data_IF_560108902527
#
_entry.id   IF_560108902527
#
_cell.length_a   1.000
_cell.length_b   1.000
_cell.length_c   1.000
_cell.angle_alpha   90.00
_cell.angle_beta   90.00
_cell.angle_gamma   90.00
#
_symmetry.space_group_name_H-M   'P 1'
#
loop_
_entity.id
_entity.type
_entity.pdbx_description
1 polymer ?
#
# COMPACT_ATOMS: atom_id res chain seq x y z
N UNK A 1 -3.32 10.20 -9.32
CA UNK A 1 -3.23 8.78 -8.10
C UNK A 1 -2.04 8.09 -8.35
N UNK A 2 -0.90 7.86 -7.61
CA UNK A 2 0.21 7.04 -8.49
C UNK A 2 0.44 5.88 -7.36
N UNK A 3 1.24 4.70 -7.88
CA UNK A 3 1.43 3.45 -7.03
C UNK A 3 3.49 3.18 -7.01
N UNK A 4 3.98 4.05 -5.72
CA UNK A 4 5.30 3.84 -5.53
C UNK A 4 5.90 2.36 -5.24
N UNK A 5 7.10 1.81 -6.12
CA UNK A 5 7.11 0.69 -5.82
C UNK A 5 8.51 0.85 -6.72
N UNK A 6 9.66 -0.57 -5.58
CA UNK A 6 10.82 -0.47 -6.73
C UNK A 6 10.54 -0.67 -7.73
N UNK A 7 12.22 -0.52 -9.08
CA UNK A 7 12.35 -0.96 -9.96
C UNK A 7 13.09 -2.27 -9.97
N UNK A 8 12.24 -3.16 -11.19
CA UNK A 8 13.19 -4.48 -11.40
C UNK A 8 13.36 -4.72 -12.86
N UNK A 9 14.54 -5.16 -13.18
CA UNK A 9 14.25 -5.57 -14.44
C UNK A 9 13.67 -6.23 -15.27
N UNK A 10 13.56 -6.68 -16.31
CA UNK A 10 12.35 -7.58 -16.80
C UNK A 10 10.64 -7.91 -15.89
N UNK A 11 10.53 -6.75 -15.44
CA UNK A 11 8.83 -6.75 -14.78
C UNK A 11 8.57 -5.40 -15.71
N UNK A 12 8.26 -5.99 -17.07
CA UNK A 12 7.30 -5.00 -17.93
C UNK A 12 5.93 -4.96 -17.65
N UNK A 13 5.26 -5.80 -16.53
CA UNK A 13 3.99 -5.66 -16.50
C UNK A 13 3.74 -4.53 -15.37
N UNK A 14 4.63 -4.40 -14.93
CA UNK A 14 5.10 -3.09 -13.82
C UNK A 14 6.05 -1.89 -14.43
N UNK A 15 6.77 -1.76 -15.45
CA UNK A 15 7.67 -0.85 -15.49
C UNK A 15 6.86 -0.18 -17.06
N UNK A 16 5.96 -0.27 -17.25
CA UNK A 16 5.05 -0.07 -18.53
C UNK A 16 3.90 1.09 -18.31
N UNK A 17 4.18 1.05 -16.77
CA UNK A 17 2.65 1.76 -16.59
C UNK A 17 2.32 2.95 -15.94
N UNK A 18 1.64 3.97 -16.37
CA UNK A 18 1.50 5.19 -16.10
C UNK A 18 1.35 5.78 -14.88
N UNK A 19 0.72 4.70 -14.10
CA UNK A 19 -0.04 5.14 -12.59
C UNK A 19 1.53 5.06 -11.86
N UNK A 20 2.56 4.93 -11.94
CA UNK A 20 3.60 4.12 -10.67
C UNK A 20 4.72 5.32 -10.88
N UNK A 21 5.43 5.31 -9.62
CA UNK A 21 6.51 5.94 -9.51
C UNK A 21 7.50 4.57 -8.98
N UNK A 22 8.57 5.03 -9.68
CA UNK A 22 10.09 4.61 -9.19
C UNK A 22 10.22 4.44 -7.58
N UNK A 23 11.06 3.49 -6.58
CA UNK A 23 11.98 3.73 -5.58
C UNK A 23 13.36 3.25 -5.86
N UNK A 24 14.34 4.18 -6.27
CA UNK A 24 15.32 3.70 -6.76
C UNK A 24 16.35 4.08 -5.60
N UNK A 25 17.09 2.94 -5.18
CA UNK A 25 18.20 2.32 -4.16
C UNK A 25 19.52 2.88 -4.89
N UNK A 26 20.18 3.65 -4.89
CA UNK A 26 21.45 4.46 -4.95
C UNK A 26 22.62 4.34 -4.19
N UNK A 27 23.73 4.22 -4.81
CA UNK A 27 25.34 4.11 -3.84
C UNK A 27 26.14 5.60 -4.24
N UNK A 28 26.06 6.04 -3.85
CA UNK A 28 26.75 7.21 -4.04
C UNK A 28 28.25 7.31 -4.06
N UNK A 29 28.93 7.73 -4.82
CA UNK A 29 30.31 7.93 -4.94
C UNK A 29 31.22 6.66 -6.09
N UNK A 30 30.53 5.80 -6.84
CA UNK A 30 30.97 5.05 -7.71
C UNK A 30 30.36 5.95 -9.21
N UNK A 31 31.11 6.64 -10.07
CA UNK A 31 30.90 7.60 -11.25
C UNK A 31 30.07 6.06 -11.94
N UNK A 32 30.43 4.90 -12.25
CA UNK A 32 29.57 4.00 -12.59
C UNK A 32 28.00 4.18 -12.61
N UNK A 33 27.93 4.33 -11.66
CA UNK A 33 26.47 3.91 -10.76
C UNK A 33 25.71 5.59 -11.30
N UNK A 34 26.48 6.71 -11.74
CA UNK A 34 25.80 8.08 -12.01
C UNK A 34 25.51 7.51 -13.31
N UNK A 35 26.18 7.52 -14.29
CA UNK A 35 26.08 7.38 -15.49
C UNK A 35 24.61 6.35 -15.61
N UNK A 36 24.61 5.34 -15.60
CA UNK A 36 23.69 4.19 -15.54
C UNK A 36 22.20 4.86 -14.50
N UNK A 37 22.02 6.00 -14.30
CA UNK A 37 21.22 6.25 -13.12
C UNK A 37 20.81 7.94 -14.16
N UNK A 38 21.48 7.86 -15.02
CA UNK A 38 20.84 9.40 -15.92
C UNK A 38 20.93 8.50 -17.21
N UNK A 39 21.08 7.77 -17.67
CA UNK A 39 20.49 6.41 -18.48
C UNK A 39 19.09 5.65 -18.59
N UNK A 40 19.10 5.98 -17.31
CA UNK A 40 17.77 5.66 -16.77
C UNK A 40 16.65 6.68 -16.77
N UNK A 41 17.01 7.41 -16.25
CA UNK A 41 16.33 8.92 -16.47
C UNK A 41 15.93 9.10 -17.82
N UNK A 42 16.88 8.93 -18.90
CA UNK A 42 16.49 8.93 -19.74
C UNK A 42 15.09 7.90 -21.22
N UNK A 43 15.45 7.06 -20.27
CA UNK A 43 14.21 5.59 -20.58
C UNK A 43 12.73 6.46 -20.19
N UNK A 44 12.80 6.58 -18.77
CA UNK A 44 11.65 7.19 -18.10
C UNK A 44 11.26 8.05 -17.72
N UNK A 45 11.59 9.53 -18.58
CA UNK A 45 11.51 10.74 -18.42
C UNK A 45 10.32 11.57 -18.17
N UNK A 46 9.10 11.19 -18.39
CA UNK A 46 8.09 11.37 -18.13
C UNK A 46 7.44 10.87 -16.09
N UNK A 47 8.06 9.29 -15.93
CA UNK A 47 8.00 8.80 -14.56
C UNK A 47 8.93 9.61 -13.42
N UNK A 48 7.52 9.89 -12.25
CA UNK A 48 8.34 10.08 -10.94
C UNK A 48 9.13 9.55 -10.59
N UNK A 49 10.52 9.95 -10.12
CA UNK A 49 11.90 8.63 -9.54
C UNK A 49 12.02 9.14 -8.04
N UNK A 50 11.83 7.91 -6.63
CA UNK A 50 11.96 8.62 -5.87
C UNK A 50 13.42 8.01 -5.16
N UNK A 51 14.32 8.76 -5.24
CA UNK A 51 16.10 8.29 -5.00
C UNK A 51 16.08 8.11 -3.89
N UNK A 52 16.59 7.06 -3.16
CA UNK A 52 16.71 6.85 -1.62
C UNK A 52 18.59 6.00 -1.73
N UNK A 53 19.46 6.94 -1.15
CA UNK A 53 20.78 6.73 -0.86
C UNK A 53 20.55 6.01 0.17
N UNK A 54 21.74 4.54 -0.38
CA UNK A 54 22.17 3.82 0.26
C UNK A 54 23.03 4.13 1.57
N UNK A 55 24.07 4.90 1.01
CA UNK A 55 24.64 5.85 2.14
C UNK A 55 24.58 7.32 2.54
N UNK A 56 25.74 8.42 2.56
CA UNK A 56 25.55 9.88 2.74
C UNK A 56 24.87 10.13 1.44
N UNK A 57 23.67 11.12 1.48
CA UNK A 57 23.48 12.22 0.12
C UNK A 57 24.62 12.80 -0.14
N UNK A 58 24.83 12.33 -1.31
CA UNK A 58 25.96 13.37 -2.01
C UNK A 58 25.06 14.37 -2.86
N UNK A 59 25.35 15.58 -2.49
CA UNK A 59 24.65 16.75 -3.40
C UNK A 59 25.38 17.16 -4.28
N UNK A 60 26.69 16.97 -4.64
CA UNK A 60 27.25 17.24 -5.72
C UNK A 60 26.53 15.95 -6.86
N UNK A 61 26.43 14.58 -6.65
CA UNK A 61 25.31 13.82 -7.39
C UNK A 61 24.01 14.47 -7.79
N UNK A 62 23.25 15.10 -6.90
CA UNK A 62 21.81 15.42 -7.20
C UNK A 62 21.89 17.24 -7.65
N UNK A 63 22.88 18.01 -7.84
CA UNK A 63 23.58 18.95 -8.34
C UNK A 63 23.44 18.41 -9.96
N UNK A 64 24.03 17.12 -10.30
CA UNK A 64 23.96 16.67 -11.92
C UNK A 64 22.69 16.36 -11.65
N UNK A 65 22.42 15.19 -11.79
CA UNK A 65 20.96 14.89 -11.64
C UNK A 65 19.85 15.86 -11.97
N UNK A 66 20.26 16.66 -10.84
CA UNK A 66 18.78 17.64 -10.65
C UNK A 66 19.02 18.91 -12.30
N UNK A 67 20.02 18.87 -12.75
CA UNK A 67 20.03 19.42 -14.01
C UNK A 67 19.83 18.64 -15.38
N UNK A 68 19.48 17.78 -15.02
CA UNK A 68 18.79 16.96 -16.17
C UNK A 68 17.77 15.96 -16.58
N UNK A 69 16.75 16.31 -14.84
CA UNK A 69 15.36 16.08 -14.63
C UNK A 69 14.57 16.26 -13.58
N UNK A 70 13.91 17.32 -13.79
CA UNK A 70 12.88 17.80 -12.76
C UNK A 70 12.12 16.18 -12.12
N UNK A 71 11.81 15.40 -12.31
CA UNK A 71 11.46 14.23 -12.05
C UNK A 71 12.04 13.44 -10.99
N UNK A 72 12.82 13.85 -9.96
CA UNK A 72 14.07 13.24 -9.75
C UNK A 72 13.22 14.02 -7.86
N UNK A 73 12.92 13.11 -7.08
CA UNK A 73 12.41 13.07 -5.52
C UNK A 73 13.59 12.89 -4.54
N UNK A 74 13.71 13.03 -3.89
CA UNK A 74 15.00 12.70 -3.09
C UNK A 74 14.52 12.15 -1.67
N UNK A 75 14.32 10.56 -1.38
CA UNK A 75 13.64 10.10 -0.74
C UNK A 75 14.32 10.15 0.74
N UNK A 76 14.15 10.87 1.98
CA UNK A 76 15.08 11.44 3.12
C UNK A 76 15.10 10.12 4.29
N UNK A 77 16.20 9.64 5.13
CA UNK A 77 16.21 8.93 6.35
C UNK A 77 16.96 9.70 7.31
N UNK A 78 16.52 9.79 8.58
CA UNK A 78 16.46 10.03 9.39
C UNK A 78 18.14 10.29 9.57
N UNK A 79 19.22 9.52 9.21
CA UNK A 79 20.50 9.56 8.94
C UNK A 79 20.87 10.90 8.24
N UNK A 80 20.24 11.27 7.41
CA UNK A 80 20.25 12.37 5.98
C UNK A 80 19.23 13.84 6.61
N UNK A 81 18.64 13.87 7.66
CA UNK A 81 17.87 15.04 8.09
C UNK A 81 18.96 16.21 7.83
N UNK A 82 20.29 15.90 8.48
CA UNK A 82 21.04 17.19 8.83
C UNK A 82 21.22 18.21 7.52
N UNK A 83 20.88 17.09 6.22
CA UNK A 83 21.02 18.09 4.92
C UNK A 83 20.24 18.65 4.39
N UNK A 84 18.64 18.05 4.90
CA UNK A 84 17.37 18.87 4.24
C UNK A 84 17.81 20.51 4.20
N UNK A 85 18.36 21.40 4.75
CA UNK A 85 18.86 22.71 4.62
C UNK A 85 19.29 22.95 3.35
N UNK A 86 20.22 22.48 3.44
CA UNK A 86 20.74 22.46 1.59
C UNK A 86 20.54 22.04 0.60
N UNK A 87 19.41 20.88 0.87
CA UNK A 87 18.48 20.81 -0.43
C UNK A 87 17.80 21.73 -0.57
N UNK A 88 16.81 22.15 0.44
CA UNK A 88 16.27 23.23 0.18
C UNK A 88 16.43 24.36 -0.30
N UNK A 89 17.91 24.92 0.33
CA UNK A 89 17.90 26.02 -0.08
C UNK A 89 18.75 25.95 -1.91
N UNK A 90 18.78 24.68 -2.20
CA UNK A 90 18.78 24.59 -3.56
C UNK A 90 17.93 24.00 -4.58
N UNK A 91 16.57 23.91 -3.75
CA UNK A 91 15.56 23.56 -4.58
C UNK A 91 15.58 21.99 -4.91
N UNK A 92 16.11 21.49 -4.53
CA UNK A 92 16.01 19.62 -4.22
C UNK A 92 14.53 19.53 -4.29
N UNK A 93 13.84 18.34 -4.81
CA UNK A 93 12.70 18.30 -4.60
C UNK A 93 13.15 16.55 -3.57
N UNK A 94 12.50 17.12 -2.13
CA UNK A 94 12.60 16.00 -1.22
C UNK A 94 11.24 15.28 -0.38
N UNK A 95 11.62 14.40 0.24
CA UNK A 95 10.44 14.12 1.45
C UNK A 95 10.84 13.32 2.26
N UNK A 96 10.72 13.13 3.94
CA UNK A 96 11.07 11.98 4.65
C UNK A 96 10.01 10.41 4.35
N UNK A 97 10.96 9.46 4.51
CA UNK A 97 10.45 8.14 4.52
C UNK A 97 9.24 8.06 5.39
N UNK A 98 9.05 6.66 5.24
CA UNK A 98 7.63 5.98 6.17
C UNK A 98 8.22 6.12 7.39
N UNK A 99 9.49 6.18 8.01
CA UNK A 99 10.22 5.90 9.23
C UNK A 99 9.84 7.16 10.28
N UNK A 100 9.90 8.06 9.60
CA UNK A 100 9.67 9.39 9.76
C UNK A 100 8.32 10.36 9.26
N UNK A 101 6.78 9.56 9.76
CA UNK A 101 5.62 10.08 9.67
C UNK A 101 5.56 11.48 10.43
N UNK A 102 4.75 12.17 9.71
CA UNK A 102 4.05 13.15 10.52
C UNK A 102 2.89 12.63 11.38
N UNK A 103 2.97 12.94 12.54
CA UNK A 103 1.78 12.10 13.43
C UNK A 103 0.97 13.06 14.03
N UNK A 104 1.51 14.44 14.32
CA UNK A 104 0.57 15.44 14.48
C UNK A 104 0.82 17.13 13.76
N UNK A 105 0.09 17.97 13.66
CA UNK A 105 -0.12 19.10 13.07
C UNK A 105 1.31 20.31 13.61
N UNK A 106 1.91 20.05 14.27
CA UNK A 106 3.07 21.02 15.06
C UNK A 106 4.35 20.33 13.98
N UNK A 107 4.44 18.48 13.85
CA UNK A 107 5.53 18.15 13.16
C UNK A 107 4.79 18.51 11.42
N UNK A 108 3.82 17.94 11.25
CA UNK A 108 3.60 18.51 9.76
C UNK A 108 3.94 20.04 9.12
N UNK A 109 3.47 20.93 10.39
CA UNK A 109 4.06 21.98 9.89
C UNK A 109 5.75 22.24 9.67
N UNK A 110 6.73 21.89 10.53
CA UNK A 110 7.85 21.41 10.72
C UNK A 110 8.58 21.18 9.21
N UNK A 111 7.72 19.75 8.55
CA UNK A 111 8.18 19.22 7.50
C UNK A 111 7.56 20.19 6.17
N UNK A 112 6.54 21.26 6.27
CA UNK A 112 6.30 22.42 5.23
C UNK A 112 7.18 23.38 5.38
N UNK A 113 7.69 23.35 6.19
CA UNK A 113 8.73 24.46 6.75
C UNK A 113 9.95 24.16 5.78
N UNK A 114 9.79 22.55 6.38
CA UNK A 114 11.47 22.42 5.75
C UNK A 114 10.95 22.37 3.94
N UNK A 115 10.14 22.56 3.19
CA UNK A 115 9.73 22.44 2.11
C UNK A 115 9.82 20.80 1.38
N UNK A 116 9.22 20.13 2.23
CA UNK A 116 8.51 19.11 1.87
C UNK A 116 7.84 18.94 0.60
N UNK A 117 8.62 17.75 -0.38
CA UNK A 117 7.22 17.56 -1.52
C UNK A 117 5.87 16.70 -0.98
N UNK A 118 5.92 15.77 0.02
CA UNK A 118 5.01 15.03 -0.03
C UNK A 118 5.71 14.25 1.39
N UNK A 119 4.45 13.75 2.21
CA UNK A 119 4.11 13.39 3.74
C UNK A 119 3.31 12.27 3.96
N UNK A 120 4.20 11.02 5.06
CA UNK A 120 3.34 10.29 5.47
C UNK A 120 2.89 10.68 6.18
N UNK A 121 1.88 10.36 6.81
CA UNK A 121 0.72 10.90 7.61
C UNK A 121 0.38 9.73 9.02
N UNK A 122 0.81 9.93 10.00
CA UNK A 122 0.41 8.75 11.34
C UNK A 122 -0.38 9.59 12.51
N UNK A 123 -1.13 8.69 13.29
CA UNK A 123 -1.41 8.69 14.47
C UNK A 123 -2.29 9.40 14.36
N UNK A 124 -2.61 10.81 15.17
CA UNK A 124 -3.87 12.03 15.31
C UNK A 124 -4.26 12.66 13.86
N UNK A 125 -3.06 12.46 13.01
CA UNK A 125 -3.64 13.18 12.01
C UNK A 125 -4.29 12.32 10.69
N UNK A 126 -4.20 10.86 11.01
CA UNK A 126 -4.93 9.67 10.39
C UNK A 126 -6.58 9.91 10.96
N UNK A 127 -6.80 10.31 12.26
CA UNK A 127 -8.47 10.97 12.43
C UNK A 127 -8.72 11.88 12.06
N UNK A 128 -8.24 13.00 11.07
CA UNK A 128 -8.53 14.35 10.90
C UNK A 128 -8.34 14.32 9.57
N UNK A 129 -8.49 13.45 8.64
CA UNK A 129 -7.79 13.77 7.06
C UNK A 129 -8.19 14.68 6.40
N UNK A 130 -9.52 14.87 6.55
CA UNK A 130 -10.52 16.65 5.86
C UNK A 130 -9.31 17.50 6.23
N UNK A 131 -9.10 17.63 7.16
CA UNK A 131 -8.32 18.97 7.51
C UNK A 131 -7.16 18.96 7.49
N UNK A 132 -6.16 17.72 7.38
CA UNK A 132 -5.10 17.23 6.70
C UNK A 132 -4.79 17.85 5.34
N UNK A 133 -5.59 16.91 5.03
CA UNK A 133 -6.07 17.05 3.39
C UNK A 133 -6.16 18.64 2.57
N UNK A 134 -7.03 19.53 2.82
CA UNK A 134 -7.14 20.48 2.93
C UNK A 134 -6.01 21.47 3.04
N UNK A 135 -5.46 21.32 4.27
CA UNK A 135 -4.75 22.12 4.75
C UNK A 135 -3.12 21.47 3.59
N UNK A 136 -2.75 20.57 3.24
CA UNK A 136 -1.38 19.94 2.69
C UNK A 136 -1.78 20.51 1.06
N UNK A 137 -3.25 20.62 0.61
CA UNK A 137 -3.60 20.97 -0.60
C UNK A 137 -3.21 22.23 -0.76
N UNK A 138 -3.05 23.33 0.31
CA UNK A 138 -3.29 24.67 0.41
C UNK A 138 -2.09 25.14 -0.05
N UNK A 139 -0.88 24.25 0.54
CA UNK A 139 0.81 23.99 0.44
C UNK A 139 1.35 23.67 -0.68
N UNK A 140 0.40 22.89 -1.33
CA UNK A 140 1.19 21.76 -2.62
C UNK A 140 1.50 20.77 -2.29
N UNK A 141 1.79 20.02 -1.01
CA UNK A 141 1.99 18.71 -0.72
C UNK A 141 1.11 17.95 -0.78
N UNK A 142 1.85 16.67 -1.44
CA UNK A 142 1.24 15.40 -1.54
C UNK A 142 1.27 14.44 0.40
N UNK A 143 -0.01 13.06 0.45
CA UNK A 143 0.04 12.63 1.36
C UNK A 143 0.31 11.07 0.69
N UNK A 144 0.82 11.03 1.42
CA UNK A 144 1.94 9.31 1.13
C UNK A 144 1.06 8.28 1.80
N UNK A 145 0.48 6.93 1.21
CA UNK A 145 0.58 5.79 2.41
C UNK A 145 0.79 4.77 1.91
N UNK A 146 0.86 3.60 2.85
CA UNK A 146 1.51 2.44 2.95
C UNK A 146 0.49 1.93 3.12
N UNK A 147 -0.52 1.10 2.56
CA UNK A 147 -1.60 0.57 2.25
C UNK A 147 -2.17 -0.57 3.28
N UNK A 148 -0.96 -1.21 3.32
CA UNK A 148 -0.54 -2.92 4.02
C UNK A 148 0.04 -2.49 5.89
N UNK A 149 0.08 -1.49 6.47
CA UNK A 149 0.63 -1.22 7.37
C UNK A 149 -0.02 -0.20 8.25
N UNK A 150 -0.11 -0.02 9.33
CA UNK A 150 -0.70 0.90 10.25
C UNK A 150 0.35 1.53 10.52
N UNK A 151 -0.20 2.91 9.84
CA UNK A 151 0.22 4.29 9.89
C UNK A 151 -0.10 4.88 11.36
N UNK A 152 0.97 3.77 12.86
CA UNK A 152 1.03 4.39 14.40
C UNK A 152 2.47 5.05 14.51
N UNK A 153 3.03 5.71 15.18
CA UNK A 153 4.58 5.63 15.66
C UNK A 153 4.37 5.05 17.11
N UNK A 154 3.00 4.36 18.16
CA UNK A 154 3.06 3.95 19.24
C UNK A 154 3.22 2.65 19.18
N UNK A 155 4.36 2.25 19.80
CA UNK A 155 4.41 0.71 20.31
C UNK A 155 2.91 -0.64 20.43
N UNK A 156 2.07 0.00 20.63
CA UNK A 156 0.74 -0.50 21.03
C UNK A 156 -0.05 -0.81 19.17
N UNK A 157 0.36 -0.44 18.58
CA UNK A 157 0.39 -0.57 17.36
C UNK A 157 -0.27 -1.85 16.85
N UNK A 158 -2.00 -1.57 16.16
CA UNK A 158 -2.29 -3.29 15.74
C UNK A 158 -2.64 -3.53 17.08
N UNK A 159 -2.58 -3.38 18.40
CA UNK A 159 -3.30 -4.31 19.63
C UNK A 159 -4.20 -3.33 19.76
N UNK A 160 -4.94 -2.80 19.70
CA UNK A 160 -6.01 -2.09 20.06
C UNK A 160 -7.02 -1.80 18.81
N UNK A 161 -8.60 -1.97 19.45
CA UNK A 161 -8.95 -1.70 18.48
C UNK A 161 -9.63 -0.29 17.62
N UNK A 162 -9.04 0.55 18.02
CA UNK A 162 -8.88 2.27 18.11
C UNK A 162 -7.84 2.11 16.77
N UNK A 163 -6.73 1.12 16.48
CA UNK A 163 -5.86 0.91 15.56
C UNK A 163 -6.18 1.31 13.97
N UNK A 164 -5.69 2.57 13.58
CA UNK A 164 -6.00 2.46 12.36
C UNK A 164 -6.04 1.91 11.23
N UNK A 165 -6.95 1.26 10.14
CA UNK A 165 -6.66 0.12 9.09
C UNK A 165 -7.23 1.46 8.08
N UNK A 166 -6.76 0.35 6.76
CA UNK A 166 -7.19 1.06 5.47
C UNK A 166 -7.63 -0.29 4.61
N UNK A 167 -9.04 -0.84 4.70
CA UNK A 167 -9.30 -1.44 3.82
C UNK A 167 -9.30 -1.75 2.39
N UNK A 168 -9.44 -2.44 1.33
CA UNK A 168 -9.63 -2.51 0.02
C UNK A 168 -11.05 -2.43 -0.30
N UNK A 169 -12.09 -2.31 0.91
CA UNK A 169 -13.24 -1.75 0.94
C UNK A 169 -13.09 -0.22 0.57
N UNK A 170 -12.54 -0.01 1.12
CA UNK A 170 -12.36 1.85 1.42
C UNK A 170 -11.80 2.68 -0.16
N UNK A 171 -10.76 1.76 -1.05
CA UNK A 171 -9.75 2.43 -1.35
C UNK A 171 -10.43 3.38 -2.73
N UNK A 172 -11.67 3.43 -2.90
CA UNK A 172 -12.45 4.50 -3.79
C UNK A 172 -12.46 5.89 -2.91
N UNK A 173 -12.48 5.62 -1.41
CA UNK A 173 -12.25 6.83 -0.73
C UNK A 173 -10.95 7.34 -0.18
N UNK A 174 -10.59 6.26 0.52
CA UNK A 174 -9.08 6.59 0.41
C UNK A 174 -8.19 7.93 -0.76
N UNK A 175 -8.69 7.66 -2.21
CA UNK A 175 -7.90 7.90 -3.46
C UNK A 175 -8.45 9.25 -3.55
N UNK A 176 -9.30 9.89 -1.88
CA UNK A 176 -9.94 11.58 -1.87
C UNK A 176 -8.86 12.19 -1.25
N UNK A 177 -8.43 11.52 -0.30
CA UNK A 177 -6.88 12.04 0.82
C UNK A 177 -5.52 11.54 0.07
N UNK A 178 -5.53 10.51 -0.80
CA UNK A 178 -3.92 10.10 -0.82
C UNK A 178 -3.62 9.88 -2.20
N UNK A 179 -2.33 11.20 -2.16
CA UNK A 179 -1.98 11.39 -3.57
C UNK A 179 -0.97 10.00 -4.75
N UNK A 180 -0.61 9.54 -3.72
CA UNK A 180 0.24 8.11 -3.71
C UNK A 180 0.12 6.87 -2.71
N UNK A 181 0.21 5.81 -3.26
CA UNK A 181 0.33 4.53 -2.56
C UNK A 181 1.38 3.82 -2.53
N UNK A 182 1.56 3.28 -1.08
CA UNK A 182 3.00 2.09 -1.28
C UNK A 182 1.99 0.64 -0.70
N UNK A 183 3.21 -0.20 -0.69
CA UNK A 183 3.00 -1.76 -0.29
C UNK A 183 4.23 -1.91 0.20
N UNK A 184 4.17 -2.30 1.58
CA UNK A 184 5.17 -3.39 2.20
C UNK A 184 5.08 -4.35 1.92
N UNK A 185 5.98 -5.23 1.03
CA UNK A 185 6.21 -6.09 0.19
C UNK A 185 7.99 -6.59 1.18
N UNK A 186 7.81 -6.30 2.11
CA UNK A 186 9.40 -6.73 3.10
C UNK A 186 11.01 -6.62 1.95
N UNK A 187 11.72 -6.90 2.61
CA UNK A 187 13.17 -6.74 2.07
C UNK A 187 13.53 -8.40 2.41
N UNK A 188 14.41 -8.62 1.38
CA UNK A 188 14.06 -7.65 -0.31
C UNK A 188 12.57 -7.96 -0.60
N UNK A 189 12.50 -7.12 -1.29
CA UNK A 189 10.43 -6.39 -2.02
C UNK A 189 10.01 -7.65 -2.79
N UNK A 190 8.99 -8.34 -2.44
CA UNK A 190 8.54 -9.34 -3.13
C UNK A 190 7.61 -8.91 -4.27
N UNK A 191 7.57 -8.81 -5.00
CA UNK A 191 6.50 -8.77 -6.48
C UNK A 191 5.20 -9.73 -6.59
N UNK A 192 5.20 -10.42 -6.07
CA UNK A 192 4.35 -11.71 -5.96
C UNK A 192 3.57 -11.11 -4.94
N UNK A 193 3.61 -10.57 -4.18
CA UNK A 193 3.00 -10.38 -2.99
C UNK A 193 2.68 -9.10 -3.29
N UNK A 194 3.37 -8.04 -3.79
CA UNK A 194 2.46 -6.98 -4.75
C UNK A 194 1.09 -7.16 -5.78
N UNK A 195 1.51 -8.14 -6.11
CA UNK A 195 0.73 -8.64 -7.37
C UNK A 195 -0.38 -8.85 -6.67
N UNK A 196 -0.88 -9.44 -5.63
CA UNK A 196 -1.97 -9.91 -4.51
C UNK A 196 -2.39 -8.76 -4.14
N UNK A 197 -1.62 -7.80 -3.49
CA UNK A 197 -2.13 -6.62 -3.12
C UNK A 197 -2.73 -6.02 -3.62
N UNK A 198 -1.88 -5.58 -4.99
CA UNK A 198 -2.82 -4.72 -5.84
C UNK A 198 -3.94 -5.19 -6.63
N UNK A 199 -4.33 -6.08 -6.98
CA UNK A 199 -5.10 -6.82 -7.23
C UNK A 199 -6.40 -6.43 -6.19
N UNK A 200 -6.35 -7.43 -4.88
CA UNK A 200 -6.72 -6.98 -3.77
C UNK A 200 -7.70 -5.50 -3.82
N UNK A 201 -6.55 -4.39 -3.63
CA UNK A 201 -7.03 -3.14 -3.19
C UNK A 201 -7.31 -2.23 -4.01
N UNK A 202 -6.64 -2.85 -5.55
CA UNK A 202 -7.21 -1.59 -6.70
C UNK A 202 -8.08 -2.40 -7.74
N UNK A 203 -8.11 -3.61 -8.18
CA UNK A 203 -9.15 -4.20 -8.79
C UNK A 203 -10.42 -4.82 -8.07
N UNK A 204 -10.28 -5.94 -7.07
CA UNK A 204 -11.29 -6.75 -6.26
C UNK A 204 -11.96 -5.85 -5.58
N UNK A 205 -11.18 -4.67 -4.83
CA UNK A 205 -11.70 -3.42 -4.32
C UNK A 205 -12.30 -4.17 -2.67
N UNK A 206 -11.68 -5.12 -2.62
CA UNK A 206 -12.97 -6.37 -1.49
C UNK A 206 -11.99 -7.18 -1.00
N UNK A 207 -11.95 -7.33 0.19
CA UNK A 207 -11.28 -8.67 0.62
C UNK A 207 -11.85 -9.42 1.74
N UNK A 208 -12.00 -10.65 1.54
CA UNK A 208 -12.94 -11.75 2.42
C UNK A 208 -12.41 -12.47 3.26
N UNK A 209 -11.24 -12.25 3.81
CA UNK A 209 -10.60 -12.77 4.80
C UNK A 209 -10.60 -12.54 6.24
N UNK A 210 -9.78 -12.77 7.22
CA UNK A 210 -9.14 -11.85 8.22
C UNK A 210 -8.19 -10.47 7.88
N UNK A 211 -8.28 -9.23 8.80
CA UNK A 211 -7.92 -8.61 8.61
C UNK A 211 -6.15 -8.93 8.76
N UNK A 212 -5.55 -9.19 9.28
CA UNK A 212 -4.34 -9.80 9.74
C UNK A 212 -3.72 -10.40 8.40
N UNK A 213 -4.19 -11.06 7.15
CA UNK A 213 -3.68 -11.77 6.27
C UNK A 213 -3.14 -10.55 5.37
N UNK A 214 -3.74 -9.34 5.39
CA UNK A 214 -3.34 -8.44 4.29
C UNK A 214 -2.57 -7.45 5.08
N UNK A 215 -2.65 -7.25 6.53
CA UNK A 215 -2.20 -6.05 7.27
C UNK A 215 -0.87 -7.09 9.00
N UNK A 216 0.56 -7.49 8.20
CA UNK A 216 0.95 -7.89 9.29
C UNK A 216 1.10 -7.14 10.50
N UNK A 217 0.74 -5.63 10.66
CA UNK A 217 1.30 -5.36 11.90
C UNK A 217 -0.13 -5.50 12.87
N UNK A 218 -1.29 -5.89 12.14
CA UNK A 218 -2.43 -6.35 12.79
C UNK A 218 -2.75 -7.32 13.81
N UNK A 219 -3.01 -7.26 14.75
CA UNK A 219 -2.64 -8.76 15.80
C UNK A 219 -4.13 -9.02 16.52
N UNK A 220 -5.07 -8.33 16.26
CA UNK A 220 -6.70 -8.29 16.33
C UNK A 220 -7.54 -9.39 15.90
N UNK A 221 -8.04 -10.62 16.13
CA UNK A 221 -8.53 -11.04 15.26
C UNK A 221 -10.13 -10.45 14.46
N UNK A 222 -10.06 -10.17 13.69
CA UNK A 222 -11.04 -9.31 12.93
C UNK A 222 -11.49 -9.92 11.79
N UNK A 223 -12.67 -10.19 11.40
CA UNK A 223 -13.12 -10.98 9.76
C UNK A 223 -13.17 -9.92 9.11
N UNK A 224 -12.80 -9.29 7.83
CA UNK A 224 -13.21 -7.89 7.13
C UNK A 224 -14.78 -7.99 6.75
N UNK A 225 -15.29 -8.98 6.69
CA UNK A 225 -16.84 -9.09 6.31
C UNK A 225 -17.92 -9.00 7.02
N UNK A 226 -17.58 -8.66 8.43
CA UNK A 226 -18.13 -8.47 9.20
C UNK A 226 -18.15 -7.01 9.64
N UNK A 227 -17.21 -6.49 9.39
CA UNK A 227 -16.70 -5.00 9.63
C UNK A 227 -17.82 -4.25 8.84
N UNK A 228 -18.58 -2.56 9.35
CA UNK A 228 -19.67 -2.10 8.68
C UNK A 228 -18.54 -1.25 7.58
N UNK A 229 -19.32 -1.14 6.53
CA UNK A 229 -18.57 -0.48 5.05
C UNK A 229 -18.19 0.92 5.50
N UNK A 230 -18.73 1.54 6.12
CA UNK A 230 -18.73 3.11 6.50
C UNK A 230 -17.90 3.78 7.98
N UNK A 231 -17.28 2.20 8.47
CA UNK A 231 -16.41 2.46 9.81
C UNK A 231 -15.32 3.21 9.72
N UNK A 232 -14.40 2.65 8.33
CA UNK A 232 -13.18 3.35 8.48
C UNK A 232 -13.57 5.13 7.79
N UNK A 233 -14.07 5.27 7.46
CA UNK A 233 -15.15 6.74 6.84
C UNK A 233 -14.83 7.50 7.94
N UNK A 234 -15.89 6.92 8.87
CA UNK A 234 -16.20 7.66 10.22
C UNK A 234 -14.96 7.88 11.05
N UNK A 235 -13.81 6.58 10.97
CA UNK A 235 -12.97 6.87 12.15
C UNK A 235 -11.61 7.75 11.44
N UNK A 236 -11.46 8.01 9.92
CA UNK A 236 -10.53 8.55 8.83
C UNK A 236 -10.71 10.49 9.60
N UNK A 237 -12.21 10.72 10.15
CA UNK A 237 -12.51 12.02 10.63
C UNK A 237 -13.31 12.34 12.02
N UNK A 238 -12.70 11.37 12.67
CA UNK A 238 -13.93 11.21 14.49
C UNK A 238 -13.01 12.04 14.97
N UNK A 239 -11.76 12.74 14.63
CA UNK A 239 -10.30 13.38 15.73
C UNK A 239 -10.64 12.75 17.18
N UNK A 240 -10.31 11.66 16.73
CA UNK A 240 -9.76 10.82 18.20
C UNK A 240 -10.77 11.36 19.77
N UNK A 241 -12.07 11.16 18.92
CA UNK A 241 -13.08 12.08 20.19
C UNK A 241 -13.20 11.38 21.37
N UNK A 242 -12.67 10.09 21.53
CA UNK A 242 -12.73 9.03 22.52
C UNK A 242 -11.86 9.53 23.63
N UNK A 243 -10.43 10.00 23.08
CA UNK A 243 -9.50 10.28 23.81
C UNK A 243 -9.54 11.86 24.70
N UNK A 244 -10.18 12.67 23.77
CA UNK A 244 -10.80 14.01 24.79
C UNK A 244 -11.69 13.62 25.46
N UNK A 245 -12.69 13.23 25.67
CA UNK A 245 -14.20 13.34 26.86
C UNK A 245 -14.27 12.19 27.25
N UNK A 246 -13.54 10.50 26.88
CA UNK A 246 -13.65 9.65 27.52
C UNK A 246 -15.25 8.89 27.13
N UNK A 247 -16.18 9.24 26.20
CA UNK A 247 -17.82 8.99 26.45
C UNK A 247 -17.97 7.81 24.84
N UNK A 248 -16.54 7.96 24.21
CA UNK A 248 -17.14 7.22 23.16
C UNK A 248 -16.35 5.85 22.94
N UNK A 249 -17.71 4.74 22.78
CA UNK A 249 -17.02 4.08 22.46
C UNK A 249 -17.42 2.92 21.17
N UNK A 250 -17.10 4.08 20.32
CA UNK A 250 -17.85 3.21 18.73
C UNK A 250 -16.62 2.21 18.00
N UNK A 251 -15.47 2.60 18.62
CA UNK A 251 -14.57 1.30 17.63
C UNK A 251 -14.81 -0.05 18.63
N UNK A 252 -14.59 -0.34 19.74
CA UNK A 252 -15.40 -1.08 20.93
C UNK A 252 -16.23 -1.87 20.23
N UNK A 253 -17.32 -0.91 20.31
CA UNK A 253 -18.84 -1.55 19.75
C UNK A 253 -19.30 -2.18 18.71
N UNK A 254 -18.31 -1.86 17.67
CA UNK A 254 -18.16 -2.21 15.89
C UNK A 254 -17.21 -3.57 16.26
N UNK A 255 -16.37 -3.86 16.77
CA UNK A 255 -15.55 -4.71 16.99
C UNK A 255 -16.20 -5.79 17.73
N UNK A 256 -16.96 -5.85 18.79
CA UNK A 256 -17.85 -6.36 19.94
C UNK A 256 -18.98 -7.14 19.10
N UNK A 257 -19.51 -5.93 17.78
CA UNK A 257 -20.58 -6.43 16.82
C UNK A 257 -20.07 -7.31 16.01
N UNK A 258 -18.78 -7.13 15.14
CA UNK A 258 -18.05 -7.53 13.73
C UNK A 258 -17.58 -9.29 14.48
N UNK A 259 -16.91 -9.16 15.67
CA UNK A 259 -17.10 -10.46 16.50
C UNK A 259 -18.15 -11.77 16.36
N UNK A 260 -19.70 -10.37 17.34
CA UNK A 260 -20.75 -11.38 17.59
C UNK A 260 -21.24 -12.28 16.14
N UNK A 261 -21.05 -11.07 14.74
CA UNK A 261 -21.85 -11.38 13.18
C UNK A 261 -20.80 -12.57 12.96
N UNK A 262 -19.56 -12.79 13.18
CA UNK A 262 -18.69 -13.45 12.75
C UNK A 262 -18.84 -15.13 13.49
N UNK A 263 -18.98 -15.08 14.19
CA UNK A 263 -19.79 -16.29 15.36
C UNK A 263 -20.61 -16.99 14.90
N UNK A 264 -21.89 -16.10 14.73
CA UNK A 264 -22.88 -16.49 14.59
C UNK A 264 -23.62 -16.66 12.92
N UNK A 265 -22.03 -16.16 12.06
CA UNK A 265 -21.76 -16.65 10.71
C UNK A 265 -22.59 -16.05 9.64
N UNK A 266 -23.09 -15.23 9.97
CA UNK A 266 -23.86 -13.71 9.76
C UNK A 266 -22.84 -12.71 8.85
N UNK A 267 -22.97 -13.47 7.69
CA UNK A 267 -22.66 -12.22 6.65
C UNK A 267 -23.93 -11.36 5.76
N UNK A 268 -23.10 -9.97 5.59
CA UNK A 268 -24.18 -9.20 5.10
C UNK A 268 -24.27 -9.44 3.78
N UNK A 269 -25.69 -8.76 3.56
CA UNK A 269 -26.32 -9.14 2.06
C UNK A 269 -25.73 -9.13 0.60
N UNK A 270 -25.03 -7.71 0.55
CA UNK A 270 -24.34 -7.26 -0.69
C UNK A 270 -23.28 -8.60 -0.60
N UNK A 271 -22.85 -8.84 0.48
CA UNK A 271 -21.05 -10.38 0.38
C UNK A 271 -22.11 -11.57 -0.25
N UNK A 272 -23.57 -11.81 0.16
CA UNK A 272 -23.98 -13.42 -0.11
C UNK A 272 -24.23 -13.21 -1.55
N UNK A 273 -24.70 -12.57 -2.42
CA UNK A 273 -24.40 -12.28 -3.70
C UNK A 273 -23.72 -12.37 -4.39
N UNK A 274 -22.52 -11.84 -3.55
CA UNK A 274 -21.36 -11.28 -4.47
C UNK A 274 -20.53 -12.91 -4.58
N UNK A 275 -20.29 -13.06 -3.55
CA UNK A 275 -19.89 -14.24 -2.89
C UNK A 275 -20.32 -15.40 -3.90
N UNK A 276 -21.55 -15.67 -4.19
CA UNK A 276 -22.49 -16.34 -5.28
C UNK A 276 -21.91 -16.04 -6.41
N UNK A 277 -22.14 -15.00 -6.67
CA UNK A 277 -20.75 -15.05 -7.80
C UNK A 277 -19.86 -15.41 -8.60
N UNK A 278 -18.87 -14.86 -7.28
CA UNK A 278 -17.44 -15.17 -6.88
C UNK A 278 -17.56 -17.02 -7.27
N UNK A 279 -17.79 -17.50 -6.23
CA UNK A 279 -18.47 -19.20 -6.63
C UNK A 279 -18.56 -19.63 -7.47
N UNK A 280 -20.12 -18.80 -8.29
CA UNK A 280 -20.19 -19.34 -10.14
C UNK A 280 -18.99 -18.87 -10.75
N UNK A 281 -18.09 -18.16 -11.10
CA UNK A 281 -17.40 -17.30 -11.76
C UNK A 281 -16.17 -18.82 -11.44
N UNK A 282 -15.47 -18.74 -10.11
CA UNK A 282 -14.49 -20.25 -10.20
C UNK A 282 -15.01 -21.63 -10.35
N UNK A 283 -16.48 -21.96 -10.29
CA UNK A 283 -16.80 -22.62 -10.83
C UNK A 283 -16.81 -22.83 -12.10
N UNK A 284 -17.25 -22.35 -13.05
CA UNK A 284 -17.34 -21.53 -14.28
C UNK A 284 -15.94 -21.95 -14.78
N UNK A 285 -15.12 -21.22 -13.97
CA UNK A 285 -13.02 -21.51 -14.70
C UNK A 285 -13.26 -22.84 -14.31
N UNK A 286 -13.03 -23.64 -13.18
CA UNK A 286 -13.00 -24.86 -12.83
C UNK A 286 -13.74 -25.75 -14.12
N UNK A 287 -14.71 -26.10 -14.21
CA UNK A 287 -15.46 -26.63 -15.64
C UNK A 287 -15.35 -26.21 -16.66
N UNK A 288 -14.56 -25.06 -16.94
CA UNK A 288 -13.71 -24.66 -18.43
C UNK A 288 -12.16 -25.82 -18.60
N UNK A 289 -11.95 -25.44 -17.15
CA UNK A 289 -10.16 -26.14 -17.36
C UNK A 289 -10.28 -27.48 -17.38
N UNK A 290 -11.53 -28.16 -16.44
CA UNK A 290 -12.23 -29.70 -16.91
C UNK A 290 -12.36 -29.84 -18.30
N UNK A 291 -13.34 -29.38 -18.86
CA UNK A 291 -13.85 -29.68 -20.35
C UNK A 291 -12.46 -28.79 -21.19
N UNK A 292 -11.45 -28.91 -20.90
CA UNK A 292 -10.28 -28.82 -21.84
C UNK A 292 -9.40 -29.99 -21.38
N UNK A 293 -9.08 -29.85 -20.05
CA UNK A 293 -8.39 -31.33 -20.14
C UNK A 293 -8.70 -32.68 -20.34
N UNK A 294 -10.04 -32.65 -20.57
CA UNK A 294 -11.08 -34.21 -21.38
C UNK A 294 -10.46 -33.92 -23.05
N UNK A 295 -10.26 -33.16 -23.32
CA UNK A 295 -9.91 -33.32 -24.27
C UNK A 295 -8.11 -33.09 -24.66
N UNK A 296 -7.35 -33.62 -23.80
CA UNK A 296 -5.90 -33.43 -23.89
C UNK A 296 -5.55 -35.13 -23.72
N UNK A 297 -4.45 -35.35 -24.33
CA UNK A 297 -3.76 -36.55 -23.81
C UNK A 297 -3.90 -37.08 -23.23
N UNK A 298 -3.90 -38.07 -22.25
CA UNK A 298 -3.51 -38.58 -21.06
C UNK A 298 -1.80 -38.51 -20.63
N UNK A 299 -1.39 -38.06 -19.34
CA UNK A 299 0.20 -37.82 -19.53
C UNK A 299 0.93 -36.23 -19.11
N UNK A 300 2.16 -36.14 -19.85
CA UNK A 300 3.02 -34.68 -19.46
C UNK A 300 1.79 -33.39 -20.38
N UNK A 301 1.31 -33.93 -21.13
CA UNK A 301 0.43 -32.25 -21.51
C UNK A 301 -0.61 -31.95 -20.41
N UNK A 302 -1.47 -32.66 -19.48
CA UNK A 302 -1.80 -32.53 -18.57
C UNK A 302 -1.01 -31.48 -17.37
N UNK A 303 -0.19 -31.97 -17.13
CA UNK A 303 0.60 -31.80 -15.49
C UNK A 303 1.47 -30.45 -16.65
N UNK A 304 1.79 -30.30 -17.39
CA UNK A 304 2.00 -28.74 -18.37
C UNK A 304 0.95 -27.98 -18.07
N UNK A 305 -0.20 -27.96 -18.31
CA UNK A 305 -1.01 -27.66 -18.58
C UNK A 305 -1.63 -26.73 -17.22
N UNK A 306 -1.95 -28.05 -16.27
CA UNK A 306 -1.67 -27.68 -14.64
C UNK A 306 -0.76 -26.92 -14.04
N UNK A 307 0.57 -26.83 -14.56
CA UNK A 307 1.60 -26.10 -14.16
C UNK A 307 1.45 -24.61 -14.68
N UNK A 308 0.86 -24.62 -16.08
CA UNK A 308 0.78 -23.17 -16.90
C UNK A 308 -0.84 -22.32 -16.19
N UNK A 309 -1.53 -23.32 -16.16
CA UNK A 309 -2.48 -22.29 -15.45
C UNK A 309 -2.74 -22.20 -14.13
N UNK A 310 -2.13 -22.75 -13.52
CA UNK A 310 -2.05 -22.67 -11.65
C UNK A 310 -0.69 -21.46 -11.77
N UNK A 311 -0.05 -21.60 -12.41
CA UNK A 311 1.45 -20.15 -12.12
C UNK A 311 0.48 -19.18 -12.45
N UNK A 312 -0.17 -19.07 -13.43
CA UNK A 312 -0.85 -17.66 -14.12
C UNK A 312 -2.20 -17.72 -13.37
N UNK A 313 -3.11 -18.58 -12.78
CA UNK A 313 -3.89 -17.72 -12.10
C UNK A 313 -4.02 -17.10 -10.53
N UNK A 314 -3.25 -17.34 -9.85
CA UNK A 314 -2.96 -16.90 -8.26
C UNK A 314 -3.79 -16.85 -7.55
N UNK A 315 -4.42 -18.71 -7.98
CA UNK A 315 -5.73 -18.53 -6.97
C UNK A 315 -5.47 -18.99 -5.53
N UNK A 316 -6.19 -17.90 -4.57
CA UNK A 316 -5.62 -17.79 -3.05
C UNK A 316 -6.05 -19.84 -2.58
N UNK A 317 -4.94 -19.63 -1.67
CA UNK A 317 -4.82 -20.71 -0.86
C UNK A 317 -6.31 -21.31 -0.42
N UNK A 318 -7.22 -20.38 -0.03
CA UNK A 318 -8.61 -20.40 0.41
C UNK A 318 -9.13 -21.26 0.10
N UNK A 319 -8.73 -21.33 -1.62
CA UNK A 319 -10.26 -22.31 -2.36
C UNK A 319 -9.71 -24.08 -2.48
N UNK A 320 -8.39 -24.64 -1.87
CA UNK A 320 -8.14 -25.43 -1.76
C UNK A 320 -8.82 -25.85 -0.04
N UNK A 321 -8.84 -25.81 0.72
CA UNK A 321 -9.18 -25.79 1.96
C UNK A 321 -11.01 -25.83 1.93
N UNK A 322 -11.77 -25.59 1.23
CA UNK A 322 -13.06 -25.44 1.36
C UNK A 322 -13.69 -26.62 -0.08
N UNK A 323 -12.90 -27.27 -0.59
CA UNK A 323 -13.28 -28.01 -1.53
C UNK A 323 -12.61 -29.74 -0.42
N UNK A 324 -11.73 -29.79 -0.02
CA UNK A 324 -10.76 -30.59 0.84
C UNK A 324 -9.62 -31.28 0.68
N UNK A 325 -9.40 -30.77 -0.62
CA UNK A 325 -8.30 -30.99 -1.38
C UNK A 325 -7.10 -31.25 -0.40
N UNK A 326 -6.17 -30.38 0.68
CA UNK A 326 -5.49 -30.04 1.80
C UNK A 326 -6.09 -30.04 3.15
N UNK A 327 -5.46 -31.66 3.40
CA UNK A 327 -4.64 -31.65 4.78
C UNK A 327 -3.52 -31.45 5.07
N UNK A 328 -2.88 -31.00 6.41
CA UNK A 328 -1.37 -30.76 6.24
C UNK A 328 -0.99 -31.73 6.23
#
# INVERSE_FOLDING_TARGET
>A
MAIAIPFALDNAKWNNRKDIEFNIPYDSGRHKELDKFLDFLDEYPDVRINLEFKDEISLHDLSVINKISDNVYVRISIKDVPKVKDMREKGYKFFFDSELPAYNFSLLESFIDMGTTDIYIADDLCYDLDTVKKYLNSVGVNIRLILNKIPMTTPDRGLNEKTVLFRPNDIDYLKQYFDAFEFDCGKPYNFKKLDVLYRVYFIQKEWLGEISEINEDYNIPLHNRTIQDDYDLYRMNCGRKCNHNRICNKCKNMYDAANKLYDKNVVRKKNKERIRNTIKIGKYQYDLINSKLENLSKGDERVKYYKEVFDDMKLPLVWMEAYGYYQP
#
